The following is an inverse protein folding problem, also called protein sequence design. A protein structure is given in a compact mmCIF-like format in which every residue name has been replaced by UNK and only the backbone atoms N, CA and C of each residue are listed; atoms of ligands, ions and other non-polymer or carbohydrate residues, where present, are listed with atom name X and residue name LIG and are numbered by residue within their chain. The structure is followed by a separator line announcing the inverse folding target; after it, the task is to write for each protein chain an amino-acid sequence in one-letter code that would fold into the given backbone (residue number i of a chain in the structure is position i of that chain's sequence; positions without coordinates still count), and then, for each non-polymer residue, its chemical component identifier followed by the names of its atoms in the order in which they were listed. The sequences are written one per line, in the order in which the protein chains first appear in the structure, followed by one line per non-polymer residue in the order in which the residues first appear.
data_IF_936012102190
#
_entry.id   IF_936012102190
#
_cell.length_a   1.000
_cell.length_b   1.000
_cell.length_c   1.000
_cell.angle_alpha   90.00
_cell.angle_beta   90.00
_cell.angle_gamma   90.00
#
_symmetry.space_group_name_H-M   'P 1'
#
loop_
_entity.id
_entity.type
_entity.pdbx_description
1 polymer ?
#
# COMPACT_ATOMS: atom_id res chain seq x y z
N UNK A 1 -5.06 -4.43 -18.40
CA UNK A 1 -5.21 -3.87 -17.16
C UNK A 1 -3.76 -3.91 -16.49
N UNK A 2 -3.10 -2.95 -15.27
CA UNK A 2 -2.01 -2.10 -15.50
C UNK A 2 -1.44 -2.65 -14.22
N UNK A 3 -0.13 -2.81 -14.22
CA UNK A 3 0.90 -3.77 -13.38
C UNK A 3 1.20 -2.43 -12.19
N UNK A 4 0.63 -1.56 -12.52
CA UNK A 4 0.19 -0.30 -11.53
C UNK A 4 -1.34 -0.69 -10.03
N UNK A 5 -2.07 -1.15 -10.84
CA UNK A 5 -3.26 -1.79 -10.40
C UNK A 5 -2.86 -3.03 -8.96
N UNK A 6 -1.18 -3.54 -9.89
CA UNK A 6 -0.79 -4.43 -8.71
C UNK A 6 -0.39 -4.08 -7.30
N UNK A 7 0.80 -2.91 -7.85
CA UNK A 7 1.47 -2.42 -6.69
C UNK A 7 0.67 -1.83 -5.90
N UNK A 8 -0.46 -1.34 -6.44
CA UNK A 8 -1.93 -0.22 -5.20
C UNK A 8 -2.32 -1.82 -4.58
N UNK A 9 -2.95 -2.67 -5.54
CA UNK A 9 -3.37 -3.89 -4.66
C UNK A 9 -2.49 -5.17 -3.39
N UNK A 10 -0.72 -5.09 -4.08
CA UNK A 10 -0.16 -5.85 -2.96
C UNK A 10 0.49 -4.79 -2.28
N UNK A 11 0.25 -3.40 -2.28
CA UNK A 11 0.73 -2.51 -0.95
C UNK A 11 -0.84 -2.71 -0.09
N UNK A 12 -2.28 -2.71 -0.65
CA UNK A 12 -2.96 -2.91 -0.22
C UNK A 12 -3.27 -4.59 0.95
N UNK A 13 -2.48 -4.85 0.59
CA UNK A 13 -2.29 -6.83 0.65
C UNK A 13 -1.23 -6.86 2.09
N UNK A 14 -0.12 -6.32 1.64
CA UNK A 14 0.61 -5.78 2.80
C UNK A 14 0.55 -5.05 3.84
N UNK A 15 -0.26 -4.01 3.61
CA UNK A 15 -0.97 -3.44 4.34
C UNK A 15 -2.22 -4.20 4.91
N UNK A 16 -2.72 -4.84 4.52
CA UNK A 16 -3.70 -5.27 5.38
C UNK A 16 -3.91 -6.93 6.17
N UNK A 17 -2.59 -7.29 5.36
CA UNK A 17 -1.66 -8.44 6.57
C UNK A 17 -1.27 -7.90 7.42
N UNK A 18 -0.38 -6.85 7.84
CA UNK A 18 -0.12 -5.62 9.20
C UNK A 18 -1.44 -5.77 9.70
N UNK A 19 -2.50 -5.46 8.97
CA UNK A 19 -3.96 -5.52 9.77
C UNK A 19 -4.39 -6.70 10.94
N UNK A 20 -3.77 -8.04 10.28
CA UNK A 20 -4.25 -9.01 10.56
C UNK A 20 -3.54 -9.43 11.89
N UNK A 21 -2.05 -9.36 12.16
CA UNK A 21 -1.46 -9.16 12.97
C UNK A 21 -1.07 -8.26 14.16
N UNK A 22 -2.06 -8.25 15.39
CA UNK A 22 -2.25 -7.62 16.39
C UNK A 22 -2.22 -6.23 16.47
N UNK A 23 -3.57 -5.82 17.22
CA UNK A 23 -4.03 -4.81 17.65
C UNK A 23 -3.93 -3.50 17.81
N UNK A 24 -3.31 -3.11 16.31
CA UNK A 24 -2.75 -1.38 16.24
C UNK A 24 -3.42 -0.79 15.58
N UNK A 25 -4.69 -0.94 15.24
CA UNK A 25 -5.85 0.04 14.32
C UNK A 25 -5.01 1.14 13.78
N UNK A 26 -4.53 2.41 15.10
CA UNK A 26 -3.91 3.08 15.19
C UNK A 26 -2.67 3.22 14.12
N UNK A 27 -2.09 2.54 14.53
CA UNK A 27 -0.29 2.68 13.75
C UNK A 27 -0.64 2.26 12.17
N UNK A 28 -1.70 1.58 11.67
CA UNK A 28 -2.00 0.93 10.37
C UNK A 28 -2.68 2.18 9.54
N UNK A 29 -3.36 3.11 10.49
CA UNK A 29 -3.97 4.81 9.79
C UNK A 29 -2.62 5.18 9.77
N UNK A 30 -1.65 5.57 10.86
CA UNK A 30 -0.53 6.11 11.15
C UNK A 30 0.47 6.02 9.24
N UNK A 31 0.52 4.60 9.55
CA UNK A 31 0.95 4.04 8.07
C UNK A 31 0.61 4.75 6.72
N UNK A 32 -0.84 4.68 6.79
CA UNK A 32 -1.96 4.55 5.55
C UNK A 32 -1.55 6.18 5.43
N UNK A 33 -1.70 7.28 6.42
CA UNK A 33 -1.23 8.78 5.91
C UNK A 33 -0.04 8.85 5.70
N UNK A 34 1.25 8.60 6.43
CA UNK A 34 2.60 8.66 5.70
C UNK A 34 2.40 7.75 4.04
N UNK A 35 1.64 6.82 4.04
CA UNK A 35 2.36 6.51 2.62
C UNK A 35 1.47 7.37 1.38
N UNK A 36 0.30 7.91 1.95
CA UNK A 36 -0.27 8.91 0.62
C UNK A 36 0.55 9.92 0.85
N UNK A 37 0.99 10.55 1.59
CA UNK A 37 1.98 11.70 1.73
C UNK A 37 3.25 11.24 0.86
N UNK A 38 3.35 10.26 1.15
CA UNK A 38 4.94 10.17 0.12
C UNK A 38 4.53 9.25 -1.08
N UNK A 39 3.22 8.89 -1.83
CA UNK A 39 3.10 9.16 -3.24
C UNK A 39 1.94 10.01 -3.51
N UNK A 40 2.07 11.17 -2.71
CA UNK A 40 1.11 12.53 -3.43
C UNK A 40 2.03 13.61 -3.51
N UNK A 41 3.42 14.02 -3.32
CA UNK A 41 4.58 14.85 -3.51
C UNK A 41 4.13 15.84 -4.45
N UNK A 42 3.01 15.56 -5.50
CA UNK A 42 2.57 16.82 -6.25
C UNK A 42 1.30 17.10 -5.86
N UNK A 43 0.07 16.71 -4.82
CA UNK A 43 -1.00 16.86 -4.35
C UNK A 43 -1.04 18.00 -3.23
N UNK A 44 -1.59 19.16 -3.38
CA UNK A 44 -1.80 19.82 -1.94
C UNK A 44 -2.48 18.78 -0.75
N UNK A 45 -2.17 18.22 -0.05
CA UNK A 45 -2.87 17.76 1.03
C UNK A 45 -2.56 18.63 2.88
N UNK A 46 -3.97 19.11 3.07
CA UNK A 46 -3.96 19.91 4.08
C UNK A 46 -4.71 19.40 5.75
N UNK A 47 -5.41 18.69 5.49
CA UNK A 47 -6.73 18.30 5.79
C UNK A 47 -6.94 16.70 6.09
N UNK A 48 -7.74 16.28 7.01
CA UNK A 48 -7.79 14.78 7.07
C UNK A 48 -9.02 14.12 5.54
N UNK A 49 -9.64 15.32 5.20
CA UNK A 49 -10.62 14.96 4.07
C UNK A 49 -9.89 15.02 3.03
N UNK A 50 -8.60 15.66 2.86
CA UNK A 50 -7.48 15.40 1.63
C UNK A 50 -7.22 14.20 1.59
N UNK A 51 -6.34 13.63 3.10
CA UNK A 51 -5.45 12.78 3.37
C UNK A 51 -6.94 11.59 2.39
N UNK A 52 -8.23 11.50 3.13
CA UNK A 52 -9.40 10.47 3.35
C UNK A 52 -9.60 10.41 1.93
N UNK A 53 -9.41 11.18 0.80
CA UNK A 53 -10.20 11.31 -0.29
C UNK A 53 -8.65 10.57 -1.16
N UNK A 54 -7.38 10.84 -0.68
CA UNK A 54 -6.57 10.46 -1.23
C UNK A 54 -6.10 8.77 -1.19
N UNK A 55 -6.11 8.31 0.59
CA UNK A 55 -6.31 7.12 0.55
C UNK A 55 -7.68 6.19 -0.16
N UNK A 56 -8.45 7.16 -0.18
CA UNK A 56 -9.95 5.98 -1.32
C UNK A 56 -9.14 6.30 -2.69
N UNK A 57 -8.23 7.02 -3.43
CA UNK A 57 -7.77 7.02 -4.87
C UNK A 57 -6.75 6.05 -4.69
N UNK A 58 -5.54 5.91 -3.82
CA UNK A 58 -4.70 4.92 -4.12
C UNK A 58 -5.35 3.77 -3.90
N UNK A 59 -5.82 3.62 -3.01
CA UNK A 59 -6.23 2.15 -1.65
C UNK A 59 -7.79 1.78 -2.19
N UNK A 60 -8.44 2.33 -2.47
CA UNK A 60 -9.69 2.27 -2.63
C UNK A 60 -10.45 2.34 -1.33
N UNK A 61 -10.23 2.62 -0.26
CA UNK A 61 -10.44 2.18 1.09
C UNK A 61 -10.94 3.86 1.53
N UNK A 62 -12.19 3.12 2.10
CA UNK A 62 -13.03 4.30 2.99
C UNK A 62 -12.57 4.57 4.46
N UNK A 63 -12.16 5.32 4.89
CA UNK A 63 -11.73 5.25 6.22
C UNK A 63 -12.76 6.62 6.57
N UNK A 64 -12.93 6.67 8.30
CA UNK A 64 -13.20 7.43 9.09
C UNK A 64 -12.40 9.38 8.90
N UNK A 65 -12.81 10.03 8.78
CA UNK A 65 -11.94 11.28 9.41
C UNK A 65 -11.95 11.30 10.64
N UNK A 66 -12.66 10.86 11.53
CA UNK A 66 -12.46 10.73 13.13
C UNK A 66 -11.53 10.03 13.80
N UNK A 67 -10.66 8.84 12.49
CA UNK A 67 -9.90 7.67 12.46
C UNK A 67 -8.41 8.27 12.01
N UNK A 68 -8.24 9.41 11.33
CA UNK A 68 -7.27 10.04 10.23
C UNK A 68 -6.78 11.00 11.29
N UNK A 69 -7.73 12.11 11.81
CA UNK A 69 -7.19 13.77 12.54
C UNK A 69 -6.12 13.24 13.55
N UNK A 70 -7.00 11.85 14.69
CA UNK A 70 -6.11 12.23 15.66
C UNK A 70 -4.71 11.14 15.31
N UNK A 71 -4.51 10.66 13.63
CA UNK A 71 -3.38 10.33 13.32
C UNK A 71 -2.21 10.67 12.55
N UNK A 72 -2.96 11.98 12.04
CA UNK A 72 -1.98 13.27 11.72
C UNK A 72 -1.46 14.00 12.86
N UNK A 73 -2.39 14.21 13.97
CA UNK A 73 -1.76 14.69 15.25
C UNK A 73 -0.42 13.66 15.75
N UNK A 74 -0.87 12.64 15.60
CA UNK A 74 -0.08 11.67 16.20
C UNK A 74 1.50 11.92 15.75
N UNK A 75 1.36 11.73 14.23
CA UNK A 75 2.15 11.72 13.04
C UNK A 75 2.78 13.70 13.45
N UNK A 76 2.38 14.42 13.46
CA UNK A 76 3.38 15.58 13.66
C UNK A 76 3.89 15.94 15.46
N UNK A 77 2.94 15.30 16.17
CA UNK A 77 3.93 15.12 18.02
C UNK A 77 5.23 13.93 17.51
N UNK A 78 5.36 13.31 17.02
CA UNK A 78 6.63 12.05 16.60
C UNK A 78 7.35 13.01 15.18
N UNK A 79 7.17 14.39 14.60
CA UNK A 79 7.85 14.72 13.62
C UNK A 79 7.99 13.98 12.54
N UNK A 80 7.32 13.47 12.18
CA UNK A 80 7.28 12.25 11.04
C UNK A 80 6.58 13.50 9.48
N UNK A 81 5.79 14.13 10.41
CA UNK A 81 5.46 14.48 9.16
C UNK A 81 5.03 16.20 9.66
N UNK A 82 5.34 17.24 9.15
CA UNK A 82 5.40 18.86 8.97
C UNK A 82 4.69 19.46 8.17
N UNK A 83 3.50 20.47 8.88
CA UNK A 83 2.73 21.56 8.69
C UNK A 83 3.70 22.45 7.57
N UNK A 84 3.34 22.84 6.70
CA UNK A 84 4.15 23.84 6.05
C UNK A 84 3.47 25.48 6.55
N UNK A 85 4.60 25.95 6.98
CA UNK A 85 3.58 27.41 7.54
C UNK A 85 3.08 28.62 6.88
N UNK A 86 3.12 28.33 5.63
CA UNK A 86 2.99 29.51 4.77
C UNK A 86 1.81 28.80 3.84
N UNK A 87 1.60 27.51 3.48
CA UNK A 87 0.28 26.92 2.51
C UNK A 87 -0.35 25.66 3.37
N UNK A 88 -0.13 25.37 4.30
CA UNK A 88 -0.67 24.48 5.31
C UNK A 88 -0.70 23.32 4.79
N UNK A 89 0.29 22.85 3.74
CA UNK A 89 0.38 21.79 3.17
C UNK A 89 1.22 20.96 4.97
N UNK A 90 0.75 19.28 4.35
CA UNK A 90 1.49 18.44 5.39
C UNK A 90 2.48 17.41 4.18
N UNK A 91 3.60 17.85 4.78
CA UNK A 91 4.95 17.60 3.99
C UNK A 91 5.76 15.70 4.91
N UNK A 92 5.81 14.98 4.91
CA UNK A 92 6.46 14.21 5.37
C UNK A 92 8.35 14.80 5.68
N UNK A 93 8.53 14.70 6.88
CA UNK A 93 10.39 15.04 7.18
C UNK A 93 11.16 14.29 5.91
N UNK A 94 12.14 14.46 5.96
CA UNK A 94 13.17 14.03 4.96
C UNK A 94 13.29 12.48 5.70
N UNK A 95 13.77 12.24 7.01
CA UNK A 95 13.82 11.30 7.83
C UNK A 95 12.99 10.33 7.61
N UNK A 96 11.61 10.84 7.59
CA UNK A 96 10.70 9.63 7.05
C UNK A 96 10.37 9.48 5.79
N UNK A 97 10.73 10.50 4.69
CA UNK A 97 10.80 10.00 3.28
C UNK A 97 11.62 8.90 3.08
N UNK A 98 13.20 9.26 3.85
CA UNK A 98 14.17 7.63 3.86
C UNK A 98 13.47 6.77 4.66
N UNK A 99 13.29 6.62 5.51
CA UNK A 99 12.50 5.50 6.23
C UNK A 99 11.38 4.43 5.14
N UNK A 100 10.18 4.97 4.64
CA UNK A 100 9.34 4.81 3.72
C UNK A 100 9.93 4.36 2.66
N UNK A 101 11.32 5.07 1.99
CA UNK A 101 12.34 4.50 1.14
C UNK A 101 12.31 2.79 1.19
N UNK A 102 13.06 2.57 2.40
CA UNK A 102 14.16 1.74 2.34
C UNK A 102 12.75 0.79 2.79
N UNK A 103 11.90 0.82 3.59
CA UNK A 103 10.67 -0.07 3.75
C UNK A 103 9.92 -0.47 2.72
N UNK A 104 10.32 0.26 1.32
CA UNK A 104 9.71 0.19 0.13
C UNK A 104 10.33 -1.22 -0.98
N UNK A 105 11.58 -0.48 -0.29
CA UNK A 105 12.96 -1.43 -0.74
C UNK A 105 13.36 -2.83 -0.44
N UNK A 106 12.98 -2.75 1.15
CA UNK A 106 12.83 -4.09 1.57
C UNK A 106 11.62 -4.84 0.71
N UNK A 107 10.17 -4.25 1.21
CA UNK A 107 9.41 -4.94 0.59
C UNK A 107 9.43 -5.73 -0.63
N UNK A 108 10.06 -4.98 -1.68
CA UNK A 108 9.98 -5.12 -3.14
C UNK A 108 11.07 -6.32 -2.77
N UNK A 109 12.80 -6.53 -2.04
CA UNK A 109 13.07 -7.45 -1.81
C UNK A 109 12.88 -8.72 -1.04
N UNK A 110 11.53 -8.78 -0.61
CA UNK A 110 11.12 -9.61 0.12
C UNK A 110 9.84 -10.61 -0.78
N UNK A 111 9.57 -9.85 -2.08
CA UNK A 111 8.32 -9.68 -3.26
C UNK A 111 9.38 -10.33 -4.13
N UNK A 112 10.35 -10.27 -4.28
CA UNK A 112 11.12 -10.71 -5.10
C UNK A 112 11.74 -12.12 -4.82
N UNK A 113 12.17 -12.55 -3.48
CA UNK A 113 12.82 -13.70 -2.59
C UNK A 113 11.56 -14.40 -2.45
N UNK A 114 10.14 -14.20 -2.46
CA UNK A 114 9.23 -15.04 -2.61
C UNK A 114 9.17 -15.40 -3.84
N UNK A 115 9.23 -14.60 -4.81
CA UNK A 115 8.63 -15.29 -6.58
C UNK A 115 10.01 -15.53 -6.83
N UNK A 116 11.82 -15.78 -6.26
CA UNK A 116 12.35 -16.24 -6.68
C UNK A 116 11.99 -18.06 -5.71
N UNK A 117 11.74 -18.35 -4.93
CA UNK A 117 11.52 -18.76 -4.50
C UNK A 117 10.62 -20.38 -4.94
N UNK A 118 9.67 -19.68 -5.28
CA UNK A 118 8.34 -20.08 -6.15
C UNK A 118 8.60 -20.91 -6.98
N UNK A 119 9.49 -19.74 -8.06
CA UNK A 119 10.03 -20.45 -9.27
C UNK A 119 11.09 -21.46 -9.29
N UNK A 120 12.04 -21.28 -8.01
CA UNK A 120 12.53 -22.71 -7.92
C UNK A 120 11.88 -24.13 -7.60
N UNK A 121 10.51 -24.45 -6.43
CA UNK A 121 9.87 -24.99 -6.25
C UNK A 121 9.00 -25.60 -7.53
N UNK A 122 8.65 -24.54 -8.69
CA UNK A 122 7.58 -25.25 -9.42
C UNK A 122 8.92 -25.94 -10.62
N UNK A 123 10.15 -25.32 -10.78
CA UNK A 123 11.19 -25.84 -11.91
C UNK A 123 11.36 -26.98 -11.63
N UNK A 124 11.26 -27.32 -10.09
CA UNK A 124 11.76 -28.47 -9.58
C UNK A 124 11.21 -29.56 -9.50
N UNK A 125 10.14 -29.48 -10.37
CA UNK A 125 8.13 -29.62 -11.11
C UNK A 125 8.30 -30.06 -11.95
N UNK A 126 8.67 -29.43 -13.26
CA UNK A 126 8.03 -28.63 -14.16
C UNK A 126 9.40 -27.83 -14.83
N UNK A 127 10.14 -28.81 -15.41
CA UNK A 127 11.37 -28.49 -16.19
C UNK A 127 11.33 -27.81 -17.23
N UNK A 128 10.12 -27.79 -17.95
CA UNK A 128 10.05 -27.38 -19.27
C UNK A 128 9.58 -26.09 -19.52
N UNK A 129 9.18 -25.53 -18.14
CA UNK A 129 8.96 -24.27 -18.39
C UNK A 129 10.13 -23.28 -18.38
N UNK A 130 9.96 -22.53 -18.72
CA UNK A 130 10.94 -21.01 -19.28
C UNK A 130 10.75 -19.90 -18.21
N UNK A 131 11.81 -19.36 -17.71
CA UNK A 131 11.36 -17.76 -17.35
C UNK A 131 10.36 -16.97 -17.85
N UNK A 132 9.94 -16.74 -18.68
CA UNK A 132 9.46 -16.31 -19.69
C UNK A 132 7.99 -16.60 -18.79
N UNK A 133 7.49 -17.84 -19.03
CA UNK A 133 6.32 -18.32 -18.69
C UNK A 133 5.58 -18.50 -17.49
N UNK A 134 7.16 -18.43 -16.35
CA UNK A 134 7.04 -18.06 -14.95
C UNK A 134 6.21 -16.44 -14.98
N UNK A 135 6.96 -15.49 -15.50
CA UNK A 135 6.59 -14.03 -15.01
C UNK A 135 4.99 -14.11 -15.90
N UNK A 136 4.54 -14.82 -16.76
CA UNK A 136 3.05 -14.71 -16.60
C UNK A 136 2.48 -15.64 -16.04
N UNK A 137 2.94 -17.00 -15.29
CA UNK A 137 2.36 -17.82 -14.32
C UNK A 137 2.06 -17.14 -12.87
N UNK A 138 3.18 -16.06 -12.68
CA UNK A 138 2.85 -15.47 -11.47
C UNK A 138 1.99 -14.22 -11.62
N UNK A 139 1.78 -13.75 -12.71
CA UNK A 139 0.39 -12.64 -13.12
C UNK A 139 -0.10 -13.23 -13.00
N UNK A 140 -0.70 -14.44 -13.74
CA UNK A 140 -1.89 -15.02 -13.43
C UNK A 140 -2.16 -15.43 -11.90
N UNK A 141 -1.26 -16.29 -11.23
CA UNK A 141 -1.52 -16.33 -9.62
C UNK A 141 -1.87 -14.40 -8.90
N UNK A 142 -1.19 -13.56 -9.52
CA UNK A 142 -1.47 -12.26 -8.78
C UNK A 142 -2.70 -11.58 -9.52
N UNK A 143 -3.47 -12.15 -10.50
CA UNK A 143 -4.84 -11.96 -11.00
C UNK A 143 -5.82 -12.76 -10.37
N UNK A 144 -5.39 -14.24 -9.63
CA UNK A 144 -6.29 -14.97 -8.80
C UNK A 144 -6.49 -14.50 -7.75
N UNK A 145 -5.11 -13.83 -7.69
CA UNK A 145 -5.52 -13.63 -6.18
C UNK A 145 -6.26 -12.49 -5.63
N UNK A 146 -6.18 -11.29 -6.27
CA UNK A 146 -6.69 -10.27 -6.14
C UNK A 146 -8.43 -10.44 -6.67
N UNK A 147 -8.55 -10.87 -7.29
CA UNK A 147 -9.66 -11.60 -7.78
C UNK A 147 -10.54 -12.54 -6.31
N UNK A 148 -9.91 -13.13 -5.78
CA UNK A 148 -10.58 -14.01 -4.51
C UNK A 148 -10.80 -12.78 -3.07
N UNK A 149 -9.42 -12.08 -3.32
CA UNK A 149 -9.59 -10.78 -2.31
C UNK A 149 -10.67 -10.34 -2.48
N UNK A 150 -10.91 -9.38 -4.10
CA UNK A 150 -12.42 -8.46 -3.94
C UNK A 150 -13.75 -9.02 -3.43
N UNK A 151 -13.99 -10.36 -3.94
CA UNK A 151 -15.18 -11.59 -3.40
C UNK A 151 -14.76 -11.54 -1.80
N UNK A 152 -13.86 -12.00 -1.37
CA UNK A 152 -13.87 -12.36 0.14
C UNK A 152 -13.73 -11.39 1.39
N UNK A 153 -13.09 -10.18 0.81
CA UNK A 153 -12.77 -9.51 2.22
C UNK A 153 -13.44 -8.13 1.74
N UNK A 154 -13.99 -7.70 0.93
CA UNK A 154 -14.62 -6.49 0.37
C UNK A 154 -15.86 -6.26 -0.02
N UNK A 155 -16.94 -7.13 0.41
CA UNK A 155 -18.19 -6.84 0.06
C UNK A 155 -19.12 -5.80 0.08
N UNK A 156 -18.79 -4.58 1.04
CA UNK A 156 -18.91 -3.30 0.46
C UNK A 156 -17.88 -2.25 0.02
N UNK A 157 -17.18 -2.84 -0.78
CA UNK A 157 -16.16 -1.81 -1.94
C UNK A 157 -16.89 -2.15 -3.35
N UNK A 158 -18.09 -1.34 -3.73
CA UNK A 158 -18.30 -1.04 -4.97
C UNK A 158 -17.50 -0.50 -6.46
N UNK A 159 -16.33 -1.48 -6.45
CA UNK A 159 -15.93 -0.95 -7.57
C UNK A 159 -16.51 -0.34 -8.91
N UNK A 160 -16.55 0.74 -8.95
CA UNK A 160 -17.33 0.77 -10.44
C UNK A 160 -16.44 0.23 -11.60
N UNK A 161 -17.64 -0.79 -12.39
CA UNK A 161 -16.76 -1.46 -13.63
C UNK A 161 -16.82 0.05 -14.72
N UNK A 162 -15.85 0.56 -15.20
CA UNK A 162 -15.85 1.53 -16.25
C UNK A 162 -15.59 0.54 -17.84
#
# INVERSE_FOLDING_TARGET
MKELEFKKLFSKLSHIKALSIDSKFEEIVQNLVLFVLFNSQEKSLKNDNDIKNSINDYYGINIKTSLIQPAIDKLLFLNKIVRDTSNRNLYLTEVSKMEIGNKNSENSNIEQTVKENWFKEVLNKYNFLEKRDFDELWKLLNIYLSSIFEKKWCPNIKFSKS
#
